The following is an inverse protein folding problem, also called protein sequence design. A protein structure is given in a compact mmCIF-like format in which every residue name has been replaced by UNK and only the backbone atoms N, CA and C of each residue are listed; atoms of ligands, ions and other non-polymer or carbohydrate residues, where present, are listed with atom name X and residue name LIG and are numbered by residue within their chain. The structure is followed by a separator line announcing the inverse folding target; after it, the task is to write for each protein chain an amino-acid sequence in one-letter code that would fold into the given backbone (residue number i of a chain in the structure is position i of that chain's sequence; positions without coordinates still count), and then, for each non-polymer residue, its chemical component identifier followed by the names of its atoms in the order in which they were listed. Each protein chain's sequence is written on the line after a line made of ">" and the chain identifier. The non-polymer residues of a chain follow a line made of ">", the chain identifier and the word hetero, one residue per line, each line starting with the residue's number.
data_IF_843550703423
#
_entry.id   IF_843550703423
#
_cell.length_a   1.000
_cell.length_b   1.000
_cell.length_c   1.000
_cell.angle_alpha   90.00
_cell.angle_beta   90.00
_cell.angle_gamma   90.00
#
_symmetry.space_group_name_H-M   'P 1'
#
loop_
_entity.id
_entity.type
_entity.pdbx_description
1 polymer ?
#
# COMPACT_ATOMS: atom_id res chain seq x y z
N UNK A 1 6.66 -19.76 17.23
CA UNK A 1 5.94 -19.01 17.81
C UNK A 1 6.88 -17.76 18.27
N UNK A 2 7.14 -16.71 18.19
CA UNK A 2 8.00 -15.84 18.81
C UNK A 2 7.10 -14.93 19.82
N UNK A 3 7.48 -14.99 21.22
CA UNK A 3 6.96 -14.57 22.09
C UNK A 3 7.31 -13.01 22.10
N UNK A 4 6.09 -11.84 22.56
CA UNK A 4 6.13 -10.43 22.48
C UNK A 4 5.86 -10.07 20.77
N UNK A 5 5.17 -10.14 19.86
CA UNK A 5 4.86 -9.41 18.80
C UNK A 5 3.20 -9.55 19.65
N UNK A 6 3.21 -8.32 19.49
CA UNK A 6 1.68 -7.24 19.62
C UNK A 6 1.22 -7.01 18.49
N UNK A 7 0.21 -7.89 17.92
CA UNK A 7 -0.61 -7.67 16.85
C UNK A 7 -1.88 -7.16 16.94
N UNK A 8 -2.21 -6.39 16.50
CA UNK A 8 -3.78 -5.87 16.55
C UNK A 8 -4.34 -6.10 15.07
N UNK A 9 -5.87 -6.26 15.13
CA UNK A 9 -6.87 -6.92 13.81
C UNK A 9 -8.17 -5.71 14.73
N UNK A 10 -8.72 -4.52 13.97
CA UNK A 10 -9.66 -3.66 14.07
C UNK A 10 -10.17 -4.14 12.83
N UNK A 11 -12.07 -5.00 13.11
CA UNK A 11 -12.63 -5.10 12.02
C UNK A 11 -13.74 -4.78 12.23
N UNK A 12 -14.28 -3.58 11.43
CA UNK A 12 -15.59 -2.88 11.07
C UNK A 12 -16.46 -3.97 10.75
N UNK A 13 -17.38 -4.48 11.88
CA UNK A 13 -18.33 -5.43 11.34
C UNK A 13 -19.55 -5.12 10.55
N UNK A 14 -20.52 -5.39 10.05
CA UNK A 14 -21.78 -4.97 9.68
C UNK A 14 -22.48 -4.99 10.31
N UNK A 15 -23.37 -4.43 11.47
CA UNK A 15 -24.39 -4.68 11.55
C UNK A 15 -25.98 -4.29 10.87
N UNK A 16 -26.58 -5.00 10.26
CA UNK A 16 -27.36 -4.36 9.39
C UNK A 16 -28.27 -2.91 9.36
N UNK A 17 -28.66 -2.70 8.61
CA UNK A 17 -30.36 -1.56 8.30
C UNK A 17 -30.01 -0.82 9.39
N UNK A 18 -29.58 0.40 8.73
CA UNK A 18 -30.36 1.77 9.43
C UNK A 18 -29.58 2.11 10.95
N UNK A 19 -28.40 1.95 11.20
CA UNK A 19 -27.13 2.89 12.23
C UNK A 19 -27.03 3.76 11.39
N UNK A 20 -27.28 5.23 11.82
CA UNK A 20 -26.51 5.98 11.93
C UNK A 20 -25.24 6.42 11.33
N UNK A 21 -24.20 6.79 10.55
CA UNK A 21 -23.27 7.03 10.02
C UNK A 21 -22.54 7.57 10.73
N UNK A 22 -21.49 7.12 11.63
CA UNK A 22 -20.34 8.05 12.06
C UNK A 22 -19.08 7.79 11.83
N UNK A 23 -18.08 8.57 11.13
CA UNK A 23 -17.02 8.61 10.53
C UNK A 23 -16.24 9.06 11.67
N UNK A 24 -16.28 9.71 12.98
CA UNK A 24 -15.91 10.24 13.80
C UNK A 24 -15.56 9.28 15.02
N UNK A 25 -16.63 8.44 15.05
CA UNK A 25 -16.43 7.04 15.98
C UNK A 25 -15.43 6.59 15.22
N UNK A 26 -14.70 6.06 14.23
CA UNK A 26 -14.23 5.47 13.55
C UNK A 26 -13.08 5.77 13.59
N UNK A 27 -13.03 7.35 13.86
CA UNK A 27 -11.41 7.93 14.50
C UNK A 27 -11.16 8.30 15.25
N UNK A 28 -12.02 8.31 16.46
CA UNK A 28 -11.71 8.05 17.92
C UNK A 28 -10.95 6.59 18.24
N UNK A 29 -11.58 5.40 17.66
CA UNK A 29 -11.48 3.97 17.91
C UNK A 29 -9.75 3.86 17.39
N UNK A 30 -9.43 5.04 16.16
CA UNK A 30 -7.71 4.45 15.82
C UNK A 30 -7.20 5.71 16.58
N UNK A 31 -7.61 7.02 17.27
CA UNK A 31 -6.88 7.47 18.63
C UNK A 31 -6.23 6.98 19.56
N UNK A 32 -7.29 5.76 20.40
CA UNK A 32 -7.23 5.52 21.27
C UNK A 32 -6.09 4.35 21.16
N UNK A 33 -6.19 3.52 19.84
CA UNK A 33 -5.01 2.42 19.71
C UNK A 33 -3.66 2.62 19.59
N UNK A 34 -3.35 4.07 19.33
CA UNK A 34 -2.14 4.28 19.06
C UNK A 34 -1.44 5.19 20.74
N UNK A 35 -2.27 4.76 21.74
CA UNK A 35 -2.29 5.35 23.17
C UNK A 35 -1.76 4.14 23.84
N UNK A 36 0.06 4.04 23.83
CA UNK A 36 0.43 3.28 24.50
C UNK A 36 0.92 1.97 24.54
N UNK A 37 1.04 1.10 23.06
CA UNK A 37 1.13 0.20 22.62
C UNK A 37 2.35 -0.06 21.89
N UNK A 38 3.41 -0.72 22.05
CA UNK A 38 4.39 -1.30 20.84
C UNK A 38 3.98 -2.04 19.98
N UNK A 39 3.11 -2.16 18.64
CA UNK A 39 2.74 -2.64 17.76
C UNK A 39 3.38 -3.03 17.00
N UNK A 40 3.82 -4.39 16.81
CA UNK A 40 4.25 -4.85 15.61
C UNK A 40 3.70 -5.06 13.94
N UNK A 41 2.35 -5.01 14.03
CA UNK A 41 1.59 -5.79 13.07
C UNK A 41 0.08 -4.62 13.28
N UNK A 42 -0.25 -4.32 12.33
CA UNK A 42 -1.52 -3.61 12.15
C UNK A 42 -2.69 -3.91 11.05
N UNK A 43 -3.80 -4.68 11.18
CA UNK A 43 -4.41 -4.62 10.58
C UNK A 43 -5.76 -4.01 10.81
N UNK A 44 -6.26 -3.36 9.71
CA UNK A 44 -7.21 -2.56 9.54
C UNK A 44 -8.66 -2.94 8.39
N UNK A 45 -9.38 -3.84 8.79
CA UNK A 45 -10.51 -5.03 7.91
C UNK A 45 -12.01 -3.93 7.89
N UNK A 46 -12.38 -3.34 6.20
CA UNK A 46 -13.46 -2.85 6.69
C UNK A 46 -13.68 -1.10 6.91
N UNK A 47 -12.56 -0.16 6.85
CA UNK A 47 -12.37 0.70 7.43
C UNK A 47 -13.66 1.93 6.21
N UNK A 48 -14.35 2.47 6.94
CA UNK A 48 -15.66 3.51 5.97
C UNK A 48 -14.96 4.36 6.15
N UNK A 49 -13.66 5.39 6.86
CA UNK A 49 -13.62 7.06 6.38
C UNK A 49 -13.26 7.14 5.24
N UNK A 50 -13.24 8.36 4.94
CA UNK A 50 -12.40 8.83 3.73
C UNK A 50 -11.38 8.94 3.45
N UNK A 51 -10.67 9.39 4.43
CA UNK A 51 -9.20 9.68 4.81
C UNK A 51 -8.91 9.15 6.01
N UNK A 52 -7.67 8.74 6.52
CA UNK A 52 -7.12 8.38 7.51
C UNK A 52 -6.70 9.71 8.53
N UNK A 53 -6.86 9.29 10.04
CA UNK A 53 -7.11 10.47 10.54
C UNK A 53 -5.15 10.87 10.92
N UNK A 54 -5.06 11.71 10.86
CA UNK A 54 -3.78 12.32 11.07
C UNK A 54 -3.11 11.47 12.56
N UNK A 55 -3.97 11.34 13.50
CA UNK A 55 -2.98 10.86 14.94
C UNK A 55 -2.66 9.08 14.68
N UNK A 56 -3.19 8.90 13.01
CA UNK A 56 -2.51 7.34 12.48
C UNK A 56 -1.07 7.54 12.47
N UNK A 57 -1.03 8.73 11.89
CA UNK A 57 0.63 8.78 11.09
C UNK A 57 1.53 9.56 12.19
N UNK A 58 1.36 9.41 13.84
CA UNK A 58 1.73 9.58 14.50
C UNK A 58 3.28 8.93 14.75
N UNK A 59 4.18 9.50 14.45
CA UNK A 59 5.60 8.38 14.16
C UNK A 59 5.90 7.76 15.71
N UNK A 60 5.56 8.34 16.57
CA UNK A 60 5.33 8.09 18.18
C UNK A 60 5.22 6.62 18.11
N UNK A 61 3.77 6.54 17.66
CA UNK A 61 2.45 5.21 17.78
C UNK A 61 2.97 4.61 16.33
N UNK A 62 3.85 4.10 15.60
CA UNK A 62 3.89 4.28 14.25
C UNK A 62 5.52 3.12 14.08
N UNK A 63 6.19 3.59 14.77
CA UNK A 63 7.28 3.22 14.20
C UNK A 63 8.22 1.92 14.46
N UNK A 64 7.50 1.16 15.53
CA UNK A 64 7.96 -0.24 15.26
C UNK A 64 6.68 -1.24 14.47
N UNK A 65 6.06 -0.38 13.42
CA UNK A 65 5.22 -1.42 12.84
C UNK A 65 5.80 -1.79 11.78
N UNK A 66 6.04 -3.11 11.62
CA UNK A 66 6.36 -3.81 10.41
C UNK A 66 5.63 -4.90 9.56
N UNK A 67 4.78 -4.60 9.75
CA UNK A 67 3.51 -4.91 8.76
C UNK A 67 2.38 -4.43 9.15
N UNK A 68 1.51 -3.70 7.46
CA UNK A 68 0.51 -3.40 7.61
C UNK A 68 -0.75 -3.31 6.42
N UNK A 69 -2.04 -4.12 6.84
CA UNK A 69 -3.03 -4.39 5.88
C UNK A 69 -3.91 -3.30 6.35
N UNK A 70 -4.36 -2.71 5.41
CA UNK A 70 -5.55 -2.03 5.05
C UNK A 70 -6.33 -2.63 4.01
N UNK A 71 -7.34 -2.90 4.53
CA UNK A 71 -8.45 -3.90 4.08
C UNK A 71 -9.53 -2.64 4.14
N UNK A 72 -10.49 -1.76 2.89
CA UNK A 72 -11.29 -1.16 3.15
C UNK A 72 -12.45 -1.13 1.86
N UNK A 73 -13.37 -0.02 1.76
CA UNK A 73 -13.97 -0.24 0.82
C UNK A 73 -13.96 0.81 -0.13
N UNK A 74 -14.99 1.45 -0.90
CA UNK A 74 -15.49 2.26 -1.53
C UNK A 74 -14.77 4.00 -1.39
N UNK A 75 -15.21 3.94 -0.43
CA UNK A 75 -15.00 5.69 -0.24
C UNK A 75 -13.55 5.90 0.43
N UNK A 76 -12.78 4.76 0.79
CA UNK A 76 -11.51 5.35 1.02
C UNK A 76 -10.91 5.69 0.43
N UNK A 77 -9.85 7.42 0.28
CA UNK A 77 -9.44 7.59 -0.85
C UNK A 77 -7.65 7.79 -0.68
N UNK A 78 -7.66 7.88 0.60
CA UNK A 78 -6.04 8.03 0.75
C UNK A 78 -5.32 6.88 1.38
N UNK A 79 -4.03 6.41 1.30
CA UNK A 79 -2.68 5.88 1.52
C UNK A 79 -2.19 6.72 2.92
N UNK A 80 -1.59 5.48 3.32
CA UNK A 80 0.05 6.57 3.99
C UNK A 80 0.08 7.26 3.66
N UNK A 81 0.18 8.21 3.82
CA UNK A 81 1.09 9.54 2.99
C UNK A 81 2.12 10.26 3.72
N UNK A 82 2.05 9.90 4.96
CA UNK A 82 3.58 10.39 5.93
C UNK A 82 4.60 8.96 6.06
N UNK A 83 5.08 9.06 5.23
CA UNK A 83 6.27 7.91 5.06
C UNK A 83 7.29 7.77 6.39
N UNK A 84 7.02 8.53 7.47
CA UNK A 84 7.84 7.62 8.77
C UNK A 84 7.57 6.34 9.41
N UNK A 85 7.62 5.45 7.96
CA UNK A 85 7.39 4.02 9.27
C UNK A 85 8.63 3.68 8.74
N UNK A 86 10.00 3.40 9.31
CA UNK A 86 10.73 3.38 9.44
C UNK A 86 11.26 1.98 9.83
N UNK A 87 10.22 1.32 10.01
CA UNK A 87 10.39 -0.13 10.61
C UNK A 87 9.36 -1.45 9.64
N UNK A 88 8.91 -0.48 8.33
CA UNK A 88 7.56 -0.91 8.04
C UNK A 88 7.99 -2.01 6.68
N UNK A 89 8.09 -3.13 7.06
CA UNK A 89 8.43 -4.41 6.26
C UNK A 89 7.14 -4.93 4.90
N UNK A 90 6.25 -4.57 5.16
CA UNK A 90 5.22 -5.04 4.40
C UNK A 90 4.35 -4.27 4.83
N UNK A 91 3.53 -4.44 3.40
CA UNK A 91 2.53 -3.31 3.12
C UNK A 91 1.45 -3.98 2.13
N UNK A 92 0.06 -4.12 2.95
CA UNK A 92 -0.89 -4.91 1.69
C UNK A 92 -2.29 -4.04 1.76
N UNK A 93 -2.63 -3.82 0.71
CA UNK A 93 -3.92 -3.03 0.08
C UNK A 93 -4.71 -3.69 -0.07
N UNK A 94 -5.82 -3.45 0.46
CA UNK A 94 -7.14 -4.41 -0.44
C UNK A 94 -8.68 -3.61 -0.20
N UNK A 95 -9.20 -3.69 -1.71
CA UNK A 95 -10.54 -3.32 -1.53
C UNK A 95 -10.84 -1.38 -1.14
N UNK A 96 -9.46 -1.00 -1.23
CA UNK A 96 -10.00 0.44 -1.09
C UNK A 96 -9.75 1.00 -3.13
N UNK A 97 -10.79 0.81 -3.10
CA UNK A 97 -11.54 1.84 -4.39
C UNK A 97 -11.89 2.95 -4.13
N UNK A 98 -11.42 3.98 -3.68
CA UNK A 98 -11.56 5.25 -3.47
C UNK A 98 -10.55 5.29 -3.87
N UNK A 99 -9.14 4.69 -3.94
CA UNK A 99 -7.70 5.50 -4.71
C UNK A 99 -8.02 5.14 -5.81
N UNK A 100 -7.70 6.31 -6.71
CA UNK A 100 -7.96 6.09 -8.20
C UNK A 100 -6.84 6.58 -8.69
N UNK A 101 -5.68 6.54 -7.81
CA UNK A 101 -4.06 7.13 -8.25
C UNK A 101 -3.78 6.87 -6.81
N UNK A 102 -1.64 6.59 -7.07
CA UNK A 102 -1.34 6.70 -6.47
C UNK A 102 -0.24 7.82 -6.33
N UNK A 103 -0.17 9.05 -5.56
CA UNK A 103 -0.12 10.56 -5.76
C UNK A 103 1.72 10.94 -5.55
N UNK A 104 2.49 11.73 -5.58
CA UNK A 104 3.50 12.23 -5.07
C UNK A 104 3.26 12.35 -3.69
N UNK A 105 2.16 12.65 -3.01
CA UNK A 105 1.99 12.80 -1.31
C UNK A 105 2.24 11.32 -0.70
N UNK A 106 2.44 10.36 -1.35
CA UNK A 106 2.39 8.83 -1.08
C UNK A 106 3.93 8.62 -0.47
N UNK A 107 4.73 9.68 -1.22
CA UNK A 107 6.62 9.78 -1.31
C UNK A 107 6.95 11.25 -0.82
N UNK A 108 6.01 12.17 -0.73
CA UNK A 108 6.24 13.60 -0.42
C UNK A 108 7.21 13.82 0.64
N UNK A 109 6.97 13.01 1.93
CA UNK A 109 7.11 13.86 3.37
C UNK A 109 8.81 13.21 3.48
N UNK A 110 10.08 13.02 3.50
CA UNK A 110 11.33 12.71 3.95
C UNK A 110 10.97 11.01 4.41
N UNK A 111 10.74 10.31 3.38
CA UNK A 111 9.56 9.20 4.21
C UNK A 111 9.50 8.06 3.62
N UNK A 112 11.10 7.75 2.79
CA UNK A 112 11.49 6.80 2.31
C UNK A 112 10.78 5.81 2.82
N UNK A 113 10.15 4.53 2.34
CA UNK A 113 9.81 3.39 2.77
C UNK A 113 11.15 2.66 2.74
N UNK A 114 12.17 3.02 3.39
CA UNK A 114 13.58 2.55 3.44
C UNK A 114 13.68 0.67 3.94
N UNK A 115 12.45 0.54 4.75
CA UNK A 115 12.81 -0.82 5.29
C UNK A 115 11.52 -2.07 5.04
N UNK A 116 10.72 -1.17 4.02
CA UNK A 116 9.92 -2.07 3.06
C UNK A 116 10.43 -2.98 1.69
N UNK A 117 9.95 -4.21 2.14
CA UNK A 117 10.37 -5.94 1.36
C UNK A 117 9.60 -6.01 0.46
N UNK A 118 8.43 -5.91 0.90
CA UNK A 118 7.11 -6.50 0.18
C UNK A 118 5.80 -5.45 -0.19
N UNK A 119 5.18 -5.30 -1.41
CA UNK A 119 4.10 -4.24 -1.03
C UNK A 119 3.68 -4.92 -2.21
N UNK A 120 1.62 -4.97 -1.87
CA UNK A 120 0.80 -5.54 -2.41
C UNK A 120 -0.03 -5.04 -2.29
N UNK A 121 -0.95 -4.66 -3.56
CA UNK A 121 -2.60 -3.83 -4.20
C UNK A 121 -3.22 -5.62 -4.84
N UNK A 122 -4.31 -5.25 -3.88
CA UNK A 122 -5.29 -6.49 -4.60
C UNK A 122 -7.03 -5.78 -4.22
N UNK A 123 -7.52 -6.51 -5.22
CA UNK A 123 -8.63 -6.16 -5.90
C UNK A 123 -9.01 -4.74 -5.43
N UNK A 124 -8.00 -3.37 -5.99
CA UNK A 124 -8.60 -2.19 -6.02
C UNK A 124 -8.88 -1.34 -7.18
N UNK A 125 -10.16 -1.47 -7.38
CA UNK A 125 -10.88 -1.77 -9.02
C UNK A 125 -10.67 -0.04 -9.43
N UNK A 126 -11.05 0.87 -8.45
CA UNK A 126 -10.70 2.37 -9.16
C UNK A 126 -9.26 2.93 -9.06
N UNK A 127 -8.57 2.02 -8.78
CA UNK A 127 -6.85 2.39 -9.32
C UNK A 127 -6.51 1.99 -10.39
N UNK A 128 -6.08 3.36 -11.01
CA UNK A 128 -5.80 3.53 -12.93
C UNK A 128 -4.10 3.89 -13.00
N UNK A 129 -3.58 4.82 -12.10
CA UNK A 129 -1.84 5.13 -12.14
C UNK A 129 -1.20 5.12 -11.17
N UNK A 130 -0.27 4.94 -11.21
CA UNK A 130 1.14 5.24 -10.24
C UNK A 130 1.83 6.30 -10.62
N UNK A 131 1.59 7.51 -9.78
CA UNK A 131 2.49 8.42 -10.77
C UNK A 131 3.75 8.09 -9.96
N UNK A 132 5.15 8.27 -10.18
CA UNK A 132 6.49 7.97 -10.23
C UNK A 132 7.46 8.60 -10.72
N UNK A 133 6.47 9.63 -11.52
CA UNK A 133 7.53 10.83 -12.09
C UNK A 133 8.28 11.76 -11.36
N UNK A 134 9.74 11.59 -12.07
CA UNK A 134 10.51 12.29 -10.70
C UNK A 134 10.98 11.99 -9.50
N UNK A 135 10.50 10.73 -8.64
CA UNK A 135 10.59 10.20 -7.79
C UNK A 135 12.11 9.39 -7.68
N UNK A 136 12.53 9.95 -8.71
CA UNK A 136 14.61 8.85 -8.60
C UNK A 136 14.92 9.24 -9.31
N UNK A 137 15.56 10.67 -9.38
CA UNK A 137 17.07 11.06 -10.10
C UNK A 137 17.15 12.41 -8.77
N UNK A 138 16.59 12.96 -7.93
CA UNK A 138 16.97 14.02 -7.28
C UNK A 138 17.07 13.76 -5.48
N UNK A 139 16.67 12.73 -4.84
CA UNK A 139 16.18 12.71 -4.14
C UNK A 139 16.25 11.34 -3.59
N UNK A 140 16.93 10.18 -4.26
CA UNK A 140 17.42 9.33 -3.93
C UNK A 140 15.98 8.33 -4.00
N UNK A 141 16.14 7.03 -3.79
CA UNK A 141 15.41 5.48 -4.40
C UNK A 141 14.46 5.49 -2.95
N UNK A 142 12.90 5.36 -3.77
CA UNK A 142 11.88 5.53 -2.40
C UNK A 142 11.30 3.92 -1.84
N UNK A 143 12.15 3.31 -2.70
CA UNK A 143 11.78 1.45 -2.16
C UNK A 143 12.78 1.32 -2.25
N UNK A 144 14.14 1.62 -1.61
CA UNK A 144 15.07 0.95 -2.11
C UNK A 144 15.42 -0.87 -1.25
N UNK A 145 14.33 -1.41 -0.68
CA UNK A 145 14.78 -2.89 0.20
C UNK A 145 13.24 -3.88 -0.70
N UNK A 146 12.79 -2.71 -1.32
CA UNK A 146 11.67 -3.35 -1.92
C UNK A 146 11.79 -5.03 -3.32
N UNK A 147 11.92 -5.75 -2.52
CA UNK A 147 11.88 -7.00 -2.95
C UNK A 147 10.55 -7.66 -3.75
N UNK A 148 9.82 -7.85 -3.01
CA UNK A 148 8.17 -8.11 -3.71
C UNK A 148 7.35 -7.16 -4.07
N UNK A 149 6.60 -7.02 -5.66
CA UNK A 149 5.55 -6.32 -5.84
C UNK A 149 4.83 -7.16 -6.00
N UNK A 150 3.56 -7.42 -5.99
CA UNK A 150 2.40 -8.24 -5.85
C UNK A 150 1.03 -7.31 -6.50
N UNK A 151 0.48 -7.58 -7.32
CA UNK A 151 -0.72 -6.45 -7.80
C UNK A 151 -1.90 -7.71 -8.39
N UNK A 152 -3.06 -7.65 -7.76
CA UNK A 152 -3.60 -8.54 -8.26
C UNK A 152 -5.42 -8.10 -8.51
N UNK A 153 -6.04 -8.46 -9.19
CA UNK A 153 -7.05 -7.96 -9.74
C UNK A 153 -7.78 -6.35 -9.38
N UNK A 154 -6.44 -5.53 -10.46
CA UNK A 154 -6.54 -4.14 -10.17
C UNK A 154 -7.15 -3.84 -11.79
N UNK A 155 -8.71 -4.10 -12.04
CA UNK A 155 -9.11 -4.11 -13.35
C UNK A 155 -8.80 -2.66 -14.23
N UNK A 156 -8.72 -1.44 -13.70
CA UNK A 156 -8.41 -0.28 -14.14
C UNK A 156 -7.03 0.11 -14.24
N UNK A 157 -6.16 -0.54 -13.44
CA UNK A 157 -4.31 0.09 -13.70
C UNK A 157 -3.99 -0.45 -15.15
N UNK A 158 -2.70 0.76 -15.52
CA UNK A 158 -1.85 0.87 -16.46
C UNK A 158 -0.64 0.84 -15.79
N UNK A 159 0.01 -0.18 -15.99
CA UNK A 159 1.05 -0.50 -14.85
C UNK A 159 2.37 0.40 -15.67
N UNK A 160 2.61 1.26 -16.87
CA UNK A 160 3.46 1.71 -17.17
C UNK A 160 4.36 2.88 -16.81
N UNK A 161 3.10 3.69 -15.72
CA UNK A 161 3.29 4.92 -14.99
C UNK A 161 4.27 3.51 -13.89
N UNK A 162 4.21 2.55 -13.73
CA UNK A 162 5.00 1.79 -12.10
C UNK A 162 7.05 2.79 -11.91
N UNK A 163 7.32 2.86 -10.81
CA UNK A 163 8.39 3.20 -10.44
C UNK A 163 9.41 2.07 -11.18
N UNK A 164 10.34 2.58 -11.80
CA UNK A 164 10.88 2.42 -12.78
C UNK A 164 12.48 1.67 -11.90
N UNK A 165 12.43 2.42 -11.04
CA UNK A 165 13.68 2.77 -10.44
C UNK A 165 13.65 1.41 -8.80
N UNK A 166 12.85 0.21 -9.53
CA UNK A 166 13.13 -0.46 -8.16
C UNK A 166 13.88 -1.26 -8.02
N UNK A 167 15.27 -1.22 -7.92
CA UNK A 167 16.62 -1.55 -7.81
C UNK A 167 16.87 -3.19 -7.62
N UNK A 168 15.97 -3.00 -5.96
CA UNK A 168 16.21 -4.31 -4.89
C UNK A 168 14.92 -5.00 -5.50
N UNK A 169 14.25 -5.64 -6.47
CA UNK A 169 13.16 -6.13 -7.22
C UNK A 169 13.22 -7.03 -7.36
N UNK A 170 12.94 -8.89 -6.58
CA UNK A 170 13.42 -9.49 -7.19
C UNK A 170 12.36 -10.21 -7.64
N UNK A 171 10.84 -9.94 -7.20
CA UNK A 171 9.55 -10.64 -7.63
C UNK A 171 8.63 -9.98 -7.89
N UNK A 172 8.15 -9.93 -9.12
CA UNK A 172 6.90 -9.20 -9.42
C UNK A 172 5.77 -10.16 -9.75
N UNK A 173 4.57 -9.94 -9.27
CA UNK A 173 3.31 -10.76 -9.66
C UNK A 173 2.30 -9.60 -9.71
N UNK A 174 1.85 -9.66 -11.21
CA UNK A 174 0.72 -8.81 -11.48
C UNK A 174 -0.09 -9.77 -11.97
N UNK A 175 -1.26 -10.46 -11.16
CA UNK A 175 -2.19 -11.71 -11.13
C UNK A 175 -3.39 -11.11 -11.69
N UNK A 176 -4.49 -12.00 -12.27
CA UNK A 176 -5.70 -11.39 -11.73
C UNK A 176 -5.61 -10.67 -13.32
N UNK A 177 -7.38 -9.64 -13.33
CA UNK A 177 -7.53 -8.77 -14.07
C UNK A 177 -6.62 -7.33 -13.82
N UNK A 178 -5.99 -7.22 -14.91
CA UNK A 178 -5.10 -5.86 -14.96
C UNK A 178 -5.84 -5.34 -16.33
N UNK A 179 -5.63 -3.52 -16.77
CA UNK A 179 -6.08 -2.96 -17.48
C UNK A 179 -5.26 -3.26 -18.62
N UNK A 180 -4.01 -2.69 -18.54
CA UNK A 180 -2.59 -2.79 -19.34
C UNK A 180 -1.57 -3.13 -18.54
N UNK A 181 -0.59 -4.53 -19.19
CA UNK A 181 1.06 -4.44 -18.34
C UNK A 181 1.65 -4.16 -19.05
N UNK A 182 2.39 -2.84 -19.11
CA UNK A 182 3.39 -2.42 -19.67
C UNK A 182 4.86 -2.31 -17.96
N UNK A 183 5.74 -3.35 -18.88
CA UNK A 183 6.95 -3.55 -17.73
C UNK A 183 8.42 -3.40 -18.21
N UNK A 184 8.20 -2.76 -19.33
CA UNK A 184 9.69 -2.59 -20.15
C UNK A 184 11.16 -1.97 -19.77
N UNK A 185 10.24 -1.14 -19.33
CA UNK A 185 11.25 0.20 -18.29
C UNK A 185 11.32 -0.49 -16.81
N UNK A 186 10.54 -1.42 -16.40
CA UNK A 186 10.88 -2.04 -14.92
C UNK A 186 12.27 -3.23 -15.31
N UNK A 187 12.01 -4.00 -16.35
CA UNK A 187 12.55 -4.78 -16.60
C UNK A 187 14.21 -4.17 -17.12
N UNK A 188 13.79 -3.00 -17.91
CA UNK A 188 15.19 -2.51 -18.33
C UNK A 188 16.57 -2.04 -16.78
N UNK A 189 15.55 -1.81 -16.11
CA UNK A 189 16.38 -1.30 -14.70
C UNK A 189 16.30 -2.07 -13.49
N UNK A 190 15.94 -3.70 -13.61
CA UNK A 190 15.76 -4.06 -12.70
C UNK A 190 16.86 -5.32 -12.81
N UNK A 191 18.20 -5.47 -12.68
CA UNK A 191 19.02 -6.63 -13.23
C UNK A 191 18.80 -7.92 -12.06
N UNK A 192 18.00 -7.45 -10.86
CA UNK A 192 18.09 -8.45 -9.98
C UNK A 192 16.94 -9.27 -10.05
N UNK A 193 15.57 -8.82 -11.17
CA UNK A 193 14.88 -9.66 -11.01
C UNK A 193 14.82 -11.05 -11.92
N UNK A 194 14.33 -12.31 -10.85
CA UNK A 194 14.20 -13.66 -11.29
C UNK A 194 13.26 -14.02 -11.43
N UNK A 195 11.75 -13.62 -10.87
CA UNK A 195 10.49 -13.85 -10.52
C UNK A 195 9.87 -13.10 -11.12
N UNK A 196 8.91 -13.48 -12.79
CA UNK A 196 7.84 -12.57 -13.25
C UNK A 196 6.71 -13.69 -13.14
N UNK A 197 5.79 -12.99 -12.51
CA UNK A 197 4.38 -13.91 -13.46
C UNK A 197 3.45 -12.89 -13.32
N UNK A 198 3.27 -12.72 -14.66
CA UNK A 198 1.80 -11.83 -15.62
C UNK A 198 0.67 -12.87 -15.62
N UNK A 199 -0.47 -12.95 -15.29
CA UNK A 199 -2.17 -13.27 -15.42
C UNK A 199 -2.21 -12.72 -16.37
N UNK A 200 -4.23 -12.83 -16.13
CA UNK A 200 -4.79 -12.35 -17.40
C UNK A 200 -4.54 -10.28 -17.25
N UNK A 201 -3.55 -9.94 -18.12
CA UNK A 201 -3.49 -9.00 -18.64
C UNK A 201 -4.32 -8.34 -19.94
N UNK A 202 -5.07 -7.40 -20.27
CA UNK A 202 -5.70 -7.27 -21.91
C UNK A 202 -4.80 -6.85 -22.89
N UNK A 203 -3.91 -6.17 -22.31
CA UNK A 203 -2.33 -6.08 -23.19
C UNK A 203 -1.13 -6.44 -22.39
N UNK A 204 -0.53 -6.94 -22.67
CA UNK A 204 1.21 -7.05 -22.21
C UNK A 204 2.00 -6.39 -23.04
N UNK A 205 2.86 -5.17 -22.68
CA UNK A 205 4.14 -4.91 -23.63
C UNK A 205 5.44 -5.31 -22.97
N UNK A 206 6.06 -5.97 -23.50
CA UNK A 206 7.57 -6.29 -23.26
C UNK A 206 8.72 -5.96 -24.35
N UNK A 207 9.32 -5.01 -24.54
CA UNK A 207 10.28 -4.62 -25.86
C UNK A 207 11.89 -4.81 -25.44
#
# INVERSE_FOLDING_TARGET
>A
MEEGTLFYIKRWQLRGSYDEEDPEHDKGVLEELFSGIELKRLSIIGYRGVKFPICFWNPNSISNIAFIKLEGRKYCQSLPTHGELPSLKTLYIKQLDGIASVHKEFYETNGKFASLESLSFSLTSAWKEWNSIGVGVKDGEVFPKLQELCISDCDQLITGDLPSDLLSLTKLLIVGRTKEAIIESLLLKTQVLHHLELGECKKVLMV
#
